data_IF_100891369999
#
_entry.id   IF_100891369999
#
_cell.length_a   1.000
_cell.length_b   1.000
_cell.length_c   1.000
_cell.angle_alpha   90.00
_cell.angle_beta   90.00
_cell.angle_gamma   90.00
#
_symmetry.space_group_name_H-M   'P 1'
#
loop_
_entity.id
_entity.type
_entity.pdbx_description
1 polymer ?
#
# COMPACT_ATOMS: atom_id res chain seq x y z
N UNK A 1 0.49 12.66 -7.20
CA UNK A 1 0.69 14.10 -7.85
C UNK A 1 2.52 13.86 -8.29
N UNK A 2 3.17 13.04 -7.58
CA UNK A 2 4.52 13.08 -8.59
C UNK A 2 4.82 12.28 -9.71
N UNK A 3 3.83 11.25 -9.78
CA UNK A 3 4.41 10.81 -10.96
C UNK A 3 3.44 11.59 -12.17
N UNK A 4 2.30 12.71 -12.05
CA UNK A 4 1.88 13.56 -13.02
C UNK A 4 2.55 14.59 -13.20
N UNK A 5 3.61 14.74 -12.32
CA UNK A 5 4.11 16.32 -12.57
C UNK A 5 5.72 15.55 -13.12
N UNK A 6 6.21 14.66 -12.51
CA UNK A 6 7.19 13.99 -13.18
C UNK A 6 7.04 13.25 -14.74
N UNK A 7 6.77 12.74 -14.73
CA UNK A 7 6.63 11.33 -15.83
C UNK A 7 5.13 11.80 -16.95
N UNK A 8 4.29 12.71 -16.52
CA UNK A 8 3.04 12.60 -17.54
C UNK A 8 2.89 14.21 -18.00
N UNK A 9 3.30 15.30 -17.08
CA UNK A 9 2.69 16.53 -17.47
C UNK A 9 4.36 17.35 -18.37
N UNK A 10 5.56 17.02 -18.35
CA UNK A 10 6.66 16.94 -19.23
C UNK A 10 6.56 16.39 -20.73
N UNK A 11 5.28 15.64 -20.94
CA UNK A 11 5.85 14.93 -22.17
C UNK A 11 3.88 15.89 -22.55
N UNK A 12 2.66 16.17 -22.08
CA UNK A 12 1.84 16.15 -22.31
C UNK A 12 1.39 17.82 -22.53
N UNK A 13 1.91 18.81 -21.41
CA UNK A 13 1.67 19.78 -21.11
C UNK A 13 1.51 20.90 -22.10
N UNK A 14 2.05 20.38 -23.09
CA UNK A 14 1.94 21.20 -24.56
C UNK A 14 1.09 20.99 -25.52
N UNK A 15 0.36 20.01 -25.22
CA UNK A 15 -0.75 19.26 -26.26
C UNK A 15 -2.25 19.81 -25.62
N UNK A 16 -3.03 20.11 -26.89
CA UNK A 16 -4.53 20.49 -25.82
C UNK A 16 -5.05 18.53 -25.69
N UNK A 17 -5.45 18.33 -24.93
CA UNK A 17 -6.25 16.96 -24.38
C UNK A 17 -7.15 16.46 -25.53
N UNK A 18 -7.91 17.46 -26.27
CA UNK A 18 -9.09 16.89 -27.01
C UNK A 18 -7.81 16.47 -28.48
N UNK A 19 -6.98 16.83 -28.82
CA UNK A 19 -5.61 16.50 -29.65
C UNK A 19 -4.84 15.34 -29.74
N UNK A 20 -4.56 14.62 -28.45
CA UNK A 20 -4.23 14.25 -28.12
C UNK A 20 -4.73 12.29 -28.69
N UNK A 21 -3.50 11.54 -29.48
CA UNK A 21 -3.90 10.73 -29.82
C UNK A 21 -3.57 9.22 -29.18
N UNK A 22 -4.17 7.96 -29.50
CA UNK A 22 -3.66 6.95 -28.90
C UNK A 22 -1.85 6.69 -29.62
N UNK A 23 -1.82 7.34 -30.46
CA UNK A 23 -0.67 7.07 -30.95
C UNK A 23 0.73 8.02 -29.92
N UNK A 24 -0.08 9.03 -29.62
CA UNK A 24 0.79 10.12 -28.82
C UNK A 24 1.13 9.08 -27.74
N UNK A 25 0.09 8.17 -26.79
CA UNK A 25 0.27 7.50 -25.87
C UNK A 25 1.11 6.45 -25.86
N UNK A 26 0.62 5.93 -27.09
CA UNK A 26 1.81 5.18 -27.51
C UNK A 26 3.74 5.70 -27.04
N UNK A 27 3.63 6.39 -28.00
CA UNK A 27 5.03 6.78 -28.26
C UNK A 27 5.63 7.37 -26.64
N UNK A 28 4.59 7.78 -25.64
CA UNK A 28 4.97 7.91 -24.31
C UNK A 28 5.70 6.82 -23.63
N UNK A 29 4.21 5.81 -24.02
CA UNK A 29 4.77 4.59 -23.12
C UNK A 29 5.92 4.09 -23.57
N UNK A 30 6.45 3.86 -24.90
CA UNK A 30 7.72 3.50 -25.41
C UNK A 30 8.61 4.29 -24.80
N UNK A 31 8.86 5.48 -24.31
CA UNK A 31 9.95 6.26 -23.83
C UNK A 31 9.53 5.51 -22.30
N UNK A 32 8.57 5.36 -21.66
CA UNK A 32 8.98 4.92 -20.35
C UNK A 32 8.96 3.50 -20.43
N UNK A 33 9.15 2.83 -21.19
CA UNK A 33 9.39 1.02 -21.35
C UNK A 33 11.09 1.54 -21.72
N UNK A 34 11.19 2.29 -22.29
CA UNK A 34 12.78 2.29 -22.58
C UNK A 34 13.77 2.87 -21.42
N UNK A 35 13.22 3.99 -20.55
CA UNK A 35 13.91 4.83 -19.46
C UNK A 35 14.39 3.53 -18.56
N UNK A 36 15.88 3.72 -18.38
CA UNK A 36 17.19 3.16 -17.55
C UNK A 36 17.42 4.31 -16.56
N UNK A 37 17.34 3.41 -15.46
CA UNK A 37 18.89 4.32 -14.53
C UNK A 37 19.93 4.46 -14.79
N UNK A 38 20.88 5.19 -14.17
CA UNK A 38 22.39 5.20 -14.17
C UNK A 38 22.62 3.79 -14.04
N UNK A 39 22.15 2.90 -12.96
CA UNK A 39 22.66 1.85 -12.40
C UNK A 39 21.82 0.53 -13.50
N UNK A 40 21.63 1.13 -14.87
CA UNK A 40 20.91 0.13 -16.00
C UNK A 40 19.29 -0.36 -15.62
N UNK A 41 18.97 -0.29 -14.69
CA UNK A 41 17.64 -0.57 -14.11
C UNK A 41 16.43 -0.02 -14.82
N UNK A 42 15.40 -0.54 -15.28
CA UNK A 42 14.14 -0.04 -15.89
C UNK A 42 13.14 0.08 -14.70
N UNK A 43 12.02 1.05 -15.05
CA UNK A 43 10.87 1.17 -14.10
C UNK A 43 10.49 -0.46 -13.85
N UNK A 44 9.70 -0.74 -12.85
CA UNK A 44 9.42 -2.27 -12.69
C UNK A 44 7.61 -2.19 -13.22
N UNK A 45 7.57 -3.35 -13.98
CA UNK A 45 6.03 -3.87 -14.49
C UNK A 45 4.72 -3.01 -13.45
N UNK A 46 5.07 -3.19 -12.29
CA UNK A 46 3.58 -2.48 -11.31
C UNK A 46 4.04 -1.01 -11.92
N UNK A 47 5.15 -0.69 -11.72
CA UNK A 47 5.06 0.94 -11.40
C UNK A 47 4.93 1.52 -13.27
N UNK A 48 5.17 0.80 -13.84
CA UNK A 48 4.27 1.20 -15.73
C UNK A 48 3.06 0.96 -15.45
N UNK A 49 2.28 0.32 -15.37
CA UNK A 49 1.04 0.02 -15.03
C UNK A 49 0.38 1.27 -13.92
N UNK A 50 0.98 1.69 -12.77
CA UNK A 50 0.25 2.84 -12.33
C UNK A 50 0.70 3.31 -13.08
N UNK A 51 1.99 4.11 -13.75
CA UNK A 51 1.51 5.28 -14.36
C UNK A 51 0.73 5.48 -15.71
N UNK A 52 0.30 4.48 -16.42
CA UNK A 52 -0.80 4.17 -17.61
C UNK A 52 -2.09 4.55 -16.29
N UNK A 53 -2.48 3.58 -16.05
CA UNK A 53 -3.53 4.09 -14.85
C UNK A 53 -4.03 5.33 -14.61
N UNK A 54 -2.51 6.05 -13.98
CA UNK A 54 -3.15 7.70 -13.70
C UNK A 54 -3.16 8.35 -15.02
N UNK A 55 -2.54 8.30 -15.63
CA UNK A 55 -2.94 8.78 -17.51
C UNK A 55 -4.75 8.30 -17.71
N UNK A 56 -4.95 7.49 -17.61
CA UNK A 56 -6.13 6.72 -18.15
C UNK A 56 -7.34 7.29 -17.25
N UNK A 57 -7.03 7.53 -16.13
CA UNK A 57 -7.97 8.21 -15.24
C UNK A 57 -7.82 9.51 -15.81
N UNK A 58 -6.78 10.42 -15.72
CA UNK A 58 -6.93 11.92 -16.03
C UNK A 58 -7.91 12.03 -17.45
N UNK A 59 -7.40 11.14 -18.19
CA UNK A 59 -8.39 10.85 -19.47
C UNK A 59 -10.22 10.61 -19.48
N UNK A 60 -10.42 9.52 -18.32
CA UNK A 60 -11.54 9.37 -18.15
C UNK A 60 -12.17 10.56 -17.87
N UNK A 61 -11.66 11.52 -16.90
CA UNK A 61 -12.25 12.34 -15.80
C UNK A 61 -12.51 13.13 -17.04
N UNK A 62 -11.64 13.70 -17.65
CA UNK A 62 -12.17 14.65 -19.34
C UNK A 62 -13.32 13.96 -20.44
N UNK A 63 -13.29 12.82 -20.03
CA UNK A 63 -14.55 12.06 -21.19
C UNK A 63 -15.59 12.68 -20.31
N UNK A 64 -16.03 12.22 -19.32
CA UNK A 64 -16.51 12.32 -18.04
C UNK A 64 -17.64 13.88 -18.03
N UNK A 65 -16.80 14.46 -17.85
CA UNK A 65 -16.87 16.37 -17.37
C UNK A 65 -16.08 17.53 -18.47
N UNK A 66 -16.06 16.65 -18.92
CA UNK A 66 -15.15 18.12 -20.15
C UNK A 66 -15.14 17.89 -21.52
N UNK A 67 -16.15 17.00 -22.25
CA UNK A 67 -16.94 16.40 -23.20
C UNK A 67 -15.64 15.84 -24.03
N UNK A 68 -14.69 14.85 -23.67
CA UNK A 68 -13.97 14.41 -24.57
C UNK A 68 -14.37 13.07 -25.13
N UNK A 69 -14.48 12.88 -26.22
CA UNK A 69 -14.95 11.77 -26.97
C UNK A 69 -14.34 10.54 -26.83
N UNK A 70 -13.07 10.29 -26.12
CA UNK A 70 -13.02 9.05 -25.89
C UNK A 70 -11.60 8.97 -25.15
N UNK A 71 -10.96 7.85 -24.54
CA UNK A 71 -9.95 7.69 -23.80
C UNK A 71 -9.07 7.30 -24.91
N UNK A 72 -7.97 8.19 -25.01
CA UNK A 72 -6.89 7.68 -25.55
C UNK A 72 -6.12 7.33 -25.03
N UNK A 73 -5.64 6.94 -23.59
CA UNK A 73 -4.83 5.72 -23.06
C UNK A 73 -5.66 4.49 -23.23
N UNK A 74 -6.85 4.26 -23.11
CA UNK A 74 -7.23 2.85 -22.78
C UNK A 74 -7.32 2.49 -24.19
N UNK A 75 -7.32 3.12 -25.41
CA UNK A 75 -7.45 3.11 -26.73
C UNK A 75 -5.88 2.37 -27.33
N UNK A 76 -4.87 2.84 -26.38
CA UNK A 76 -3.51 2.42 -26.54
C UNK A 76 -3.22 1.07 -26.10
N UNK A 77 -4.22 0.76 -25.19
CA UNK A 77 -3.29 -0.22 -24.42
C UNK A 77 -2.61 0.09 -22.85
N UNK A 78 -2.40 -1.03 -21.93
CA UNK A 78 -1.87 -0.82 -21.16
C UNK A 78 -0.59 -0.58 -20.95
N UNK A 79 0.11 -0.51 -20.33
CA UNK A 79 1.92 -0.14 -20.55
C UNK A 79 2.96 -1.27 -19.30
N UNK A 80 2.20 -2.00 -18.65
CA UNK A 80 3.21 -3.01 -18.09
C UNK A 80 1.95 -4.09 -17.80
N UNK A 81 2.24 -4.82 -16.65
CA UNK A 81 1.50 -5.89 -16.48
C UNK A 81 1.91 -6.18 -14.79
N UNK A 82 0.86 -7.16 -14.40
CA UNK A 82 0.96 -7.19 -13.20
C UNK A 82 1.86 -8.54 -12.87
N UNK A 83 3.21 -7.88 -12.22
CA UNK A 83 4.24 -9.65 -12.00
C UNK A 83 3.15 -10.18 -10.66
N UNK A 84 2.87 -11.09 -10.56
CA UNK A 84 2.35 -12.15 -9.85
C UNK A 84 3.69 -12.48 -8.94
N UNK A 85 4.25 -12.11 -7.98
CA UNK A 85 5.53 -12.82 -7.46
C UNK A 85 5.26 -13.42 -6.17
N UNK A 86 5.41 -14.72 -5.83
CA UNK A 86 5.22 -15.04 -4.91
C UNK A 86 5.26 -14.99 -3.40
N UNK A 87 4.32 -15.07 -2.58
CA UNK A 87 4.24 -14.36 -1.27
C UNK A 87 5.12 -14.98 -0.09
N UNK A 88 6.57 -14.46 -0.13
CA UNK A 88 6.47 -14.80 0.96
C UNK A 88 6.71 -15.01 2.35
N UNK A 89 6.14 -15.89 3.26
CA UNK A 89 5.58 -15.83 4.75
C UNK A 89 6.62 -17.15 5.43
N UNK A 90 6.92 -16.92 6.68
CA UNK A 90 7.28 -17.67 7.17
C UNK A 90 6.70 -18.72 7.71
N UNK A 91 7.57 -20.12 7.69
CA UNK A 91 6.90 -21.15 8.72
C UNK A 91 6.66 -20.86 10.17
N UNK A 92 6.32 -21.85 10.97
CA UNK A 92 6.35 -21.43 11.80
C UNK A 92 7.62 -22.12 12.69
N UNK A 93 8.49 -22.63 12.39
CA UNK A 93 9.54 -22.88 12.56
C UNK A 93 10.68 -21.67 12.40
N UNK A 94 10.52 -21.10 11.03
CA UNK A 94 11.13 -19.67 11.31
C UNK A 94 10.91 -18.99 11.75
N UNK A 95 9.75 -18.72 12.20
CA UNK A 95 9.23 -17.36 13.17
C UNK A 95 9.64 -17.87 14.57
N UNK A 96 9.17 -19.02 15.51
CA UNK A 96 9.93 -19.34 16.51
C UNK A 96 11.33 -18.89 16.36
N UNK A 97 12.11 -19.16 15.57
CA UNK A 97 13.52 -19.15 15.38
C UNK A 97 13.82 -17.59 16.12
N UNK A 98 12.91 -16.70 15.33
CA UNK A 98 13.08 -15.25 15.04
C UNK A 98 12.62 -14.53 16.08
N UNK A 99 11.17 -15.04 16.47
CA UNK A 99 11.29 -14.84 18.08
C UNK A 99 11.91 -14.87 19.33
N UNK A 100 12.31 -16.41 19.21
CA UNK A 100 14.04 -16.28 20.12
C UNK A 100 14.74 -15.34 20.00
N UNK A 101 15.16 -15.21 18.59
CA UNK A 101 16.28 -14.20 18.66
C UNK A 101 15.87 -12.64 18.83
N UNK A 102 14.39 -11.94 19.10
CA UNK A 102 14.47 -10.79 20.03
C UNK A 102 13.49 -11.02 21.15
N UNK A 103 13.53 -11.60 21.78
CA UNK A 103 13.35 -12.20 23.33
C UNK A 103 13.49 -11.02 23.95
N UNK A 104 15.14 -10.87 24.15
CA UNK A 104 16.29 -9.78 24.62
C UNK A 104 15.14 -8.37 24.82
N UNK A 105 14.22 -8.08 22.97
CA UNK A 105 14.09 -6.44 23.14
C UNK A 105 12.30 -6.86 23.20
N UNK A 106 11.82 -6.34 25.20
CA UNK A 106 10.40 -6.69 25.16
C UNK A 106 9.68 -6.26 23.91
N UNK A 107 9.37 -4.70 24.03
CA UNK A 107 8.79 -3.70 22.92
C UNK A 107 9.12 -4.86 21.73
N UNK A 108 9.82 -5.11 20.97
CA UNK A 108 9.78 -5.74 19.38
C UNK A 108 9.55 -7.30 19.69
N UNK A 109 9.51 -8.14 20.69
CA UNK A 109 8.89 -9.19 20.79
C UNK A 109 7.69 -8.77 20.38
N UNK A 110 6.59 -8.51 22.03
CA UNK A 110 5.64 -8.64 22.08
C UNK A 110 4.84 -7.75 20.51
N UNK A 111 5.37 -6.57 19.95
CA UNK A 111 4.92 -6.32 18.96
C UNK A 111 5.06 -7.62 17.48
N UNK A 112 5.94 -7.95 17.70
CA UNK A 112 5.92 -9.63 16.56
C UNK A 112 5.01 -10.53 16.42
N UNK A 113 4.92 -11.00 18.05
CA UNK A 113 3.92 -11.53 18.84
C UNK A 113 2.31 -11.48 18.06
N UNK A 114 2.36 -10.16 18.54
CA UNK A 114 0.83 -9.65 18.05
C UNK A 114 0.46 -9.56 16.85
N UNK A 115 1.55 -9.01 15.80
CA UNK A 115 1.39 -9.00 14.38
C UNK A 115 1.55 -10.82 13.82
N UNK A 116 1.85 -11.56 13.79
CA UNK A 116 2.03 -12.97 13.79
C UNK A 116 0.74 -13.39 14.29
N UNK A 117 -0.02 -13.36 15.35
CA UNK A 117 -0.93 -13.89 15.61
C UNK A 117 -2.06 -13.56 15.45
N UNK A 118 -2.39 -12.38 14.97
CA UNK A 118 -3.58 -11.69 14.77
C UNK A 118 -3.63 -11.23 13.15
N UNK A 119 -2.29 -11.16 12.65
CA UNK A 119 -2.77 -10.52 11.40
C UNK A 119 -3.38 -9.03 10.97
N UNK A 120 -2.92 -8.19 12.05
CA UNK A 120 -3.55 -7.05 12.13
C UNK A 120 -2.12 -6.25 11.65
N UNK A 121 -2.39 -5.00 10.53
CA UNK A 121 -1.80 -3.97 10.12
C UNK A 121 -0.93 -3.55 10.94
N UNK A 122 0.57 -2.89 10.52
CA UNK A 122 1.44 -2.23 11.51
C UNK A 122 0.97 -0.89 12.42
N UNK A 123 0.37 -0.30 11.15
CA UNK A 123 -0.59 0.36 11.55
C UNK A 123 -1.73 0.85 12.95
N UNK A 124 -1.84 -0.63 12.75
CA UNK A 124 -3.40 -0.47 14.06
C UNK A 124 -2.42 -1.51 15.24
N UNK A 125 -1.39 -2.00 14.91
CA UNK A 125 -0.52 -2.40 16.31
C UNK A 125 -0.09 -0.96 16.76
N UNK A 126 0.82 0.20 16.26
CA UNK A 126 1.24 1.09 16.60
C UNK A 126 -0.13 1.75 17.42
N UNK A 127 -1.03 1.77 16.73
CA UNK A 127 -2.62 2.64 17.77
C UNK A 127 -3.37 2.26 19.30
N UNK A 128 -2.49 0.77 19.27
CA UNK A 128 -3.25 -0.17 20.36
C UNK A 128 -2.32 0.48 21.67
N UNK A 129 -3.97 1.17 22.28
CA UNK A 129 -3.51 0.79 23.67
C UNK A 129 -4.06 -0.23 24.56
N UNK A 130 -3.68 0.20 25.89
CA UNK A 130 -4.24 -1.13 27.32
C UNK A 130 -5.87 -1.58 26.68
N UNK A 131 -6.41 -0.35 26.64
CA UNK A 131 -8.15 0.11 26.76
C UNK A 131 -8.72 -0.73 25.60
N UNK A 132 -8.00 -0.70 24.44
CA UNK A 132 -8.34 -1.89 23.50
C UNK A 132 -8.32 -3.69 23.77
N UNK A 133 -7.90 -3.75 25.07
CA UNK A 133 -7.52 -5.11 25.36
C UNK A 133 -8.92 -5.49 26.32
N UNK A 134 -9.61 -6.60 25.80
CA UNK A 134 -10.49 -7.15 26.72
C UNK A 134 -9.42 -8.86 27.63
N UNK A 135 -8.57 -8.58 28.37
CA UNK A 135 -8.38 -9.95 28.62
C UNK A 135 -9.20 -10.98 29.52
N UNK A 136 -10.18 -10.71 30.20
CA UNK A 136 -10.88 -11.54 30.38
C UNK A 136 -11.53 -12.16 29.05
N UNK A 137 -11.98 -12.05 27.85
CA UNK A 137 -13.07 -12.24 26.84
C UNK A 137 -11.20 -13.01 26.01
N UNK A 138 -10.38 -12.09 26.48
CA UNK A 138 -9.18 -12.77 25.59
C UNK A 138 -9.14 -11.89 23.92
N UNK A 139 -9.33 -10.49 23.94
CA UNK A 139 -9.60 -10.07 22.91
C UNK A 139 -9.05 -8.82 22.32
N UNK A 140 -8.90 -8.36 21.21
CA UNK A 140 -8.06 -7.22 21.27
C UNK A 140 -9.11 -6.07 20.11
N UNK A 141 -9.52 -5.06 20.55
CA UNK A 141 -10.27 -4.27 19.03
C UNK A 141 -9.66 -3.21 18.79
N UNK A 142 -9.96 -3.69 17.08
CA UNK A 142 -8.85 -2.75 16.28
C UNK A 142 -10.00 -1.47 15.05
N UNK A 143 -9.78 -0.83 16.07
CA UNK A 143 -10.84 0.86 15.77
C UNK A 143 -9.49 2.03 15.32
N UNK A 144 -8.51 1.94 14.96
CA UNK A 144 -7.64 2.38 14.83
C UNK A 144 -6.53 2.75 14.14
N UNK A 145 -6.19 3.57 13.11
CA UNK A 145 -4.74 3.28 13.26
C UNK A 145 -3.65 4.37 13.20
N UNK A 146 -2.60 4.20 13.27
CA UNK A 146 -1.06 4.73 13.28
C UNK A 146 -0.68 5.81 12.12
N UNK A 147 -0.48 6.95 11.96
CA UNK A 147 0.42 7.00 10.49
C UNK A 147 1.41 8.23 10.85
N UNK A 148 2.60 8.32 10.09
CA UNK A 148 3.35 9.33 10.00
C UNK A 148 3.44 10.02 8.84
N UNK A 149 2.95 11.25 8.73
CA UNK A 149 1.77 12.33 7.97
C UNK A 149 3.20 13.17 8.13
N UNK A 150 3.99 14.00 7.00
CA UNK A 150 4.70 15.11 7.15
C UNK A 150 5.38 15.61 8.05
N UNK A 151 5.87 13.71 8.47
CA UNK A 151 6.73 13.82 10.10
C UNK A 151 5.66 14.17 11.25
N UNK A 152 4.57 14.86 11.60
CA UNK A 152 3.98 14.52 12.84
C UNK A 152 2.91 12.87 12.92
N UNK A 153 2.76 12.65 14.10
CA UNK A 153 2.27 11.13 14.04
C UNK A 153 1.13 11.74 14.50
N UNK A 154 -0.18 10.43 13.94
CA UNK A 154 -1.36 11.27 13.59
C UNK A 154 -2.34 9.95 13.43
N UNK A 155 -3.12 9.64 14.36
CA UNK A 155 -4.36 8.24 14.86
C UNK A 155 -5.66 8.80 13.86
N UNK A 156 -5.91 7.78 13.02
CA UNK A 156 -7.15 7.94 11.91
C UNK A 156 -7.91 6.96 12.26
N UNK A 157 -9.33 7.34 12.16
CA UNK A 157 -10.35 5.87 12.06
C UNK A 157 -9.98 4.88 10.91
N UNK A 158 -10.39 3.72 10.96
CA UNK A 158 -10.35 3.10 10.00
C UNK A 158 -11.14 3.75 8.55
N UNK A 159 -10.74 3.54 7.20
CA UNK A 159 -11.13 4.36 6.32
C UNK A 159 -12.76 3.31 6.08
N UNK A 160 -12.84 2.20 6.26
CA UNK A 160 -13.92 1.54 5.79
C UNK A 160 -14.94 0.95 7.34
N UNK A 161 -16.17 1.18 7.79
CA UNK A 161 -16.76 1.08 8.81
C UNK A 161 -15.85 -1.06 8.96
N UNK A 162 -16.29 -1.81 7.91
CA UNK A 162 -15.86 -3.47 7.88
C UNK A 162 -14.34 -3.28 8.21
N UNK A 163 -13.29 -2.17 8.75
CA UNK A 163 -11.71 -2.11 8.72
C UNK A 163 -12.31 -2.03 10.96
N UNK A 164 -13.59 -1.61 11.03
CA UNK A 164 -13.53 -1.76 12.84
C UNK A 164 -13.67 -3.65 12.91
N UNK A 165 -13.01 -4.01 14.05
CA UNK A 165 -13.44 -5.61 13.92
C UNK A 165 -12.81 -6.00 15.67
N UNK A 166 -13.24 -6.63 16.31
CA UNK A 166 -12.40 -7.62 16.97
C UNK A 166 -11.71 -8.17 17.34
N UNK A 167 -10.63 -9.26 17.20
CA UNK A 167 -9.98 -10.37 17.58
C UNK A 167 -9.47 -11.19 18.49
N UNK A 168 -9.93 -12.37 18.71
CA UNK A 168 -9.52 -13.19 19.78
C UNK A 168 -8.39 -13.61 19.72
N UNK A 169 -7.29 -13.09 20.92
CA UNK A 169 -6.32 -13.73 21.29
C UNK A 169 -6.16 -15.36 21.78
N UNK A 170 -4.95 -15.66 21.02
CA UNK A 170 -4.85 -17.02 22.14
C UNK A 170 -4.17 -16.96 23.11
N UNK A 171 -4.77 -17.65 24.07
CA UNK A 171 -4.52 -17.69 25.19
C UNK A 171 -3.23 -17.10 26.18
N UNK A 172 -2.11 -17.81 25.39
CA UNK A 172 -0.67 -17.55 26.11
C UNK A 172 -0.23 -16.19 25.73
N UNK A 173 -1.04 -15.69 24.30
CA UNK A 173 -0.92 -13.96 24.17
C UNK A 173 -1.69 -13.44 24.66
N UNK A 174 -2.99 -13.59 25.34
CA UNK A 174 -3.33 -12.37 25.94
C UNK A 174 -2.94 -12.44 27.90
N UNK A 175 -2.42 -13.72 28.26
CA UNK A 175 -1.72 -13.83 29.29
C UNK A 175 -0.33 -12.89 29.74
N UNK A 176 0.59 -13.18 28.45
CA UNK A 176 1.41 -12.54 27.91
C UNK A 176 1.50 -10.79 28.00
N UNK A 177 0.74 -10.41 27.71
CA UNK A 177 0.03 -9.08 26.57
C UNK A 177 -0.22 -8.19 28.36
N UNK A 178 -0.62 -9.26 28.73
CA UNK A 178 -1.41 -8.62 30.54
C UNK A 178 -0.67 -8.42 31.05
N UNK A 179 0.65 -9.73 31.43
CA UNK A 179 1.90 -9.15 32.03
C UNK A 179 2.82 -7.66 31.91
N UNK A 180 2.72 -7.97 30.21
CA UNK A 180 3.63 -6.88 29.65
C UNK A 180 2.90 -5.66 29.81
N UNK A 181 2.12 -5.18 30.31
CA UNK A 181 1.04 -4.09 30.70
C UNK A 181 1.09 -3.11 31.83
#
# INVERSE_FOLDING_TARGET
KHIVDTKILPYFKNLKMNEITPGDVRKWQNEMVAFRYENGKSYSQTYKKTMHNILSAIFNHACRFYNLKSNPARQAGNMGREEKKEMLFWTTEEYKKFSEAVIDKPVSFYAFEMLYWTGMRLGELLALTMEDFDFEKKTVRINKSYQRLQGQDVITTPKTPKSNRTIKLPKFLAEEMQEYF
#
